data_IF_388166208858
#
_entry.id   IF_388166208858
#
_cell.length_a   1.000
_cell.length_b   1.000
_cell.length_c   1.000
_cell.angle_alpha   90.00
_cell.angle_beta   90.00
_cell.angle_gamma   90.00
#
_symmetry.space_group_name_H-M   'P 1'
#
loop_
_entity.id
_entity.type
_entity.pdbx_description
1 polymer ?
#
# COMPACT_ATOMS: atom_id res chain seq x y z
N UNK A 1 9.07 -22.68 16.22
CA UNK A 1 8.42 -22.27 15.28
C UNK A 1 8.03 -20.62 15.77
N UNK A 2 8.04 -19.95 14.45
CA UNK A 2 8.59 -18.89 14.55
C UNK A 2 7.72 -17.43 14.68
N UNK A 3 7.94 -16.93 15.94
CA UNK A 3 7.71 -15.83 16.60
C UNK A 3 7.94 -14.20 15.48
N UNK A 4 8.82 -14.42 14.98
CA UNK A 4 9.40 -13.58 13.89
C UNK A 4 8.03 -13.38 12.11
N UNK A 5 7.27 -14.34 12.49
CA UNK A 5 6.19 -14.49 11.06
C UNK A 5 5.21 -13.86 11.32
N UNK A 6 4.55 -13.63 12.47
CA UNK A 6 3.11 -12.82 12.68
C UNK A 6 3.60 -11.10 12.53
N UNK A 7 5.24 -10.86 13.24
CA UNK A 7 5.70 -9.67 13.54
C UNK A 7 5.81 -8.55 11.89
N UNK A 8 6.25 -9.78 10.77
CA UNK A 8 6.13 -9.23 9.75
C UNK A 8 5.14 -8.80 8.53
N UNK A 9 3.81 -9.83 8.97
CA UNK A 9 3.21 -9.74 8.46
C UNK A 9 1.93 -8.30 8.66
N UNK A 10 2.03 -6.97 9.41
CA UNK A 10 1.64 -6.13 9.47
C UNK A 10 2.22 -5.17 8.55
N UNK A 11 3.78 -5.20 8.17
CA UNK A 11 4.08 -4.01 6.83
C UNK A 11 2.88 -4.54 5.57
N UNK A 12 2.64 -5.71 5.39
CA UNK A 12 1.78 -6.10 4.44
C UNK A 12 0.13 -5.52 4.54
N UNK A 13 -0.11 -5.53 5.19
CA UNK A 13 -1.25 -4.53 5.69
C UNK A 13 -1.66 -3.35 5.22
N UNK A 14 -0.29 -2.13 5.39
CA UNK A 14 -0.31 -1.12 5.53
C UNK A 14 0.12 -0.55 4.01
N UNK A 15 0.46 -1.25 2.85
CA UNK A 15 -0.21 -0.79 1.62
C UNK A 15 -1.01 -0.60 0.99
N UNK A 16 -2.25 -1.39 1.83
CA UNK A 16 -3.40 -1.53 1.39
C UNK A 16 -4.44 -0.38 1.74
N UNK A 17 -3.98 0.32 3.46
CA UNK A 17 -5.06 1.32 3.95
C UNK A 17 -5.15 2.64 3.24
N UNK A 18 -4.38 3.16 2.06
CA UNK A 18 -4.37 3.80 1.31
C UNK A 18 -5.15 4.09 0.34
N UNK A 19 -6.49 3.13 0.01
CA UNK A 19 -7.36 3.16 -0.63
C UNK A 19 -8.51 3.69 -0.95
N UNK A 20 -8.56 4.47 0.19
CA UNK A 20 -10.19 4.77 0.60
C UNK A 20 -10.05 6.56 -0.08
N UNK A 21 -11.04 6.64 -0.63
CA UNK A 21 -11.19 7.76 -1.85
C UNK A 21 -11.41 8.99 -0.92
N UNK A 22 -9.81 9.41 -0.29
CA UNK A 22 -10.02 10.51 -0.30
C UNK A 22 -9.79 11.29 -1.05
N UNK A 23 -10.84 12.48 -1.58
CA UNK A 23 -10.46 13.44 -2.72
C UNK A 23 -8.88 13.55 -2.71
N UNK A 24 -8.60 13.59 -4.46
CA UNK A 24 -7.44 13.30 -5.27
C UNK A 24 -7.41 15.23 -5.37
N UNK A 25 -6.60 15.46 -4.23
CA UNK A 25 -6.07 16.97 -4.69
C UNK A 25 -3.84 16.33 -4.81
N UNK A 26 -4.36 15.56 -6.25
CA UNK A 26 -3.35 15.81 -6.47
C UNK A 26 -2.11 17.16 -6.81
N UNK A 27 -1.23 17.12 -6.37
CA UNK A 27 0.07 18.16 -7.11
C UNK A 27 0.03 18.17 -8.49
N UNK A 28 -1.27 18.97 -9.02
CA UNK A 28 -1.03 18.90 -10.40
C UNK A 28 -0.09 20.56 -10.25
N UNK A 29 0.93 20.05 -11.36
CA UNK A 29 1.78 21.55 -11.87
C UNK A 29 0.85 20.87 -13.11
N UNK A 30 -0.49 22.32 -13.61
CA UNK A 30 -0.44 22.56 -14.86
C UNK A 30 0.37 22.25 -15.90
N UNK A 31 -0.20 20.82 -16.67
CA UNK A 31 -0.01 20.99 -17.90
C UNK A 31 -1.14 20.74 -18.87
N UNK A 32 -1.08 22.27 -19.76
CA UNK A 32 -2.37 22.72 -20.53
C UNK A 32 -2.13 21.67 -21.88
N UNK A 33 -2.98 20.74 -21.92
CA UNK A 33 -2.43 20.36 -23.63
C UNK A 33 -3.25 20.46 -24.39
N UNK A 34 -3.51 21.62 -25.53
CA UNK A 34 -4.49 22.15 -26.00
C UNK A 34 -4.48 21.19 -27.43
N UNK A 35 -5.45 20.58 -27.68
CA UNK A 35 -6.07 19.52 -28.57
C UNK A 35 -6.44 20.61 -29.60
N UNK A 36 -5.68 20.46 -30.86
CA UNK A 36 -6.18 21.62 -32.05
C UNK A 36 -6.46 20.61 -33.68
N UNK A 37 -7.84 20.49 -33.30
CA UNK A 37 -8.28 19.92 -34.78
C UNK A 37 -8.44 21.07 -35.67
N UNK A 38 -7.55 20.47 -36.76
CA UNK A 38 -7.56 21.32 -38.16
C UNK A 38 -8.76 21.55 -39.33
N UNK A 39 -8.90 22.32 -40.28
CA UNK A 39 -9.73 22.86 -41.26
C UNK A 39 -10.47 24.03 -40.38
N UNK A 40 -10.98 25.09 -41.44
CA UNK A 40 -10.53 25.11 -42.56
C UNK A 40 -10.51 26.97 -43.17
N UNK A 41 -10.29 27.83 -44.37
CA UNK A 41 -9.95 29.28 -44.38
C UNK A 41 -11.29 29.81 -44.68
N UNK A 42 -12.11 31.00 -44.22
CA UNK A 42 -12.44 31.89 -44.65
C UNK A 42 -12.55 33.51 -44.58
N UNK A 43 -11.93 34.34 -45.43
CA UNK A 43 -11.61 35.87 -45.21
C UNK A 43 -11.85 36.85 -44.61
N UNK A 44 -11.48 37.73 -44.05
CA UNK A 44 -11.81 39.43 -44.56
C UNK A 44 -12.58 40.01 -42.79
N UNK A 45 -11.78 40.64 -42.17
CA UNK A 45 -12.05 41.99 -41.73
C UNK A 45 -11.09 42.44 -40.70
N UNK A 46 -10.67 43.77 -41.66
CA UNK A 46 -9.26 44.82 -40.41
C UNK A 46 -10.13 44.74 -38.85
N UNK A 47 -9.54 43.71 -37.74
CA UNK A 47 -9.60 44.05 -36.39
C UNK A 47 -7.93 45.20 -36.05
N UNK A 48 -8.23 46.09 -35.75
CA UNK A 48 -7.24 46.95 -35.05
C UNK A 48 -6.99 46.45 -33.51
N UNK A 49 -5.95 44.83 -33.67
CA UNK A 49 -5.87 44.70 -32.15
C UNK A 49 -4.90 45.86 -31.92
N UNK A 50 -5.05 45.73 -30.37
CA UNK A 50 -3.85 46.69 -29.11
C UNK A 50 -2.80 45.40 -28.82
N UNK A 51 -1.81 46.05 -28.93
CA UNK A 51 -0.35 44.89 -28.96
C UNK A 51 -0.35 44.81 -27.22
N UNK A 52 -1.05 43.40 -27.30
CA UNK A 52 -0.68 42.63 -25.81
C UNK A 52 0.59 42.62 -25.19
N UNK A 53 0.73 43.11 -24.18
CA UNK A 53 2.36 43.10 -23.50
C UNK A 53 3.04 42.00 -23.01
N UNK A 54 4.43 42.28 -23.56
CA UNK A 54 4.68 40.94 -23.33
C UNK A 54 4.69 40.24 -22.18
N UNK A 55 4.10 39.68 -21.67
CA UNK A 55 3.43 38.42 -20.53
C UNK A 55 5.53 38.87 -19.74
N UNK A 56 5.54 39.36 -18.47
CA UNK A 56 6.77 39.33 -17.85
C UNK A 56 7.18 37.85 -17.72
N UNK A 57 8.47 37.45 -17.69
CA UNK A 57 8.98 36.60 -17.08
C UNK A 57 8.24 35.62 -15.56
N UNK A 58 7.79 34.50 -16.11
CA UNK A 58 7.13 34.15 -14.66
C UNK A 58 8.04 33.56 -14.26
N UNK A 59 8.07 34.10 -12.77
CA UNK A 59 9.30 33.67 -11.89
C UNK A 59 8.94 32.02 -11.89
N UNK A 60 9.98 30.98 -11.70
CA UNK A 60 9.77 30.24 -11.40
C UNK A 60 9.24 29.63 -10.01
N UNK A 61 8.24 29.11 -9.76
CA UNK A 61 7.65 28.74 -8.13
C UNK A 61 8.02 27.94 -7.59
N UNK A 62 9.60 28.23 -6.88
CA UNK A 62 10.28 27.96 -6.02
C UNK A 62 9.56 26.66 -4.96
N UNK A 63 9.42 25.72 -5.33
CA UNK A 63 8.54 24.41 -4.82
C UNK A 63 9.06 24.90 -2.79
N UNK A 64 8.36 24.24 -2.04
CA UNK A 64 8.80 23.81 -0.80
C UNK A 64 9.91 23.50 -0.37
N UNK A 65 10.45 23.84 0.17
CA UNK A 65 12.17 23.26 0.30
C UNK A 65 12.08 22.01 1.08
N UNK A 66 13.05 21.05 1.43
CA UNK A 66 13.33 20.03 1.58
C UNK A 66 13.57 20.13 3.29
N UNK A 67 13.98 21.31 3.72
CA UNK A 67 13.64 21.57 5.12
C UNK A 67 12.20 21.68 5.56
N UNK A 68 11.76 22.28 4.87
CA UNK A 68 9.98 22.45 5.16
C UNK A 68 8.89 20.95 4.75
N UNK A 69 9.74 20.57 4.29
CA UNK A 69 8.66 18.83 3.98
C UNK A 69 9.59 17.83 4.94
N UNK A 70 10.78 18.00 5.48
CA UNK A 70 11.24 17.22 6.27
C UNK A 70 11.18 17.56 7.93
N UNK A 71 10.68 17.93 8.12
CA UNK A 71 10.46 18.44 9.48
C UNK A 71 9.89 17.20 10.60
N UNK A 72 10.23 17.13 11.82
CA UNK A 72 9.95 15.71 13.21
C UNK A 72 8.54 16.95 14.14
N UNK A 73 8.20 18.36 13.05
CA UNK A 73 6.94 18.80 14.35
C UNK A 73 5.63 17.77 14.04
N UNK A 74 5.19 16.98 15.32
CA UNK A 74 4.11 16.60 15.43
C UNK A 74 4.49 15.15 15.56
N UNK A 75 5.86 14.74 15.05
CA UNK A 75 6.61 13.17 15.40
C UNK A 75 7.42 13.35 16.40
N UNK A 76 6.85 12.65 17.66
CA UNK A 76 7.38 12.55 19.25
C UNK A 76 8.29 11.80 19.08
N UNK A 77 8.90 11.38 20.45
CA UNK A 77 9.61 10.28 20.70
C UNK A 77 8.06 8.96 21.26
N UNK A 78 7.13 9.92 22.05
CA UNK A 78 6.00 9.41 22.44
C UNK A 78 5.76 8.48 21.33
N UNK A 79 5.49 8.73 20.02
CA UNK A 79 4.90 8.42 18.82
C UNK A 79 5.46 7.03 18.12
N UNK A 80 6.44 7.05 18.68
CA UNK A 80 7.62 6.02 18.30
C UNK A 80 7.28 4.72 19.14
N UNK A 81 7.33 5.21 20.32
CA UNK A 81 6.95 4.38 21.37
C UNK A 81 5.70 3.75 21.53
N UNK A 82 4.73 4.31 20.91
CA UNK A 82 3.61 3.65 20.58
C UNK A 82 3.37 2.28 19.37
N UNK A 83 3.92 3.32 18.25
CA UNK A 83 3.94 2.68 16.93
C UNK A 83 4.71 0.96 17.34
N UNK A 84 5.76 1.06 17.93
CA UNK A 84 6.66 -0.02 18.59
C UNK A 84 6.25 -1.06 19.27
N UNK A 85 5.49 -0.51 20.46
CA UNK A 85 3.95 -0.75 21.30
C UNK A 85 3.28 -1.76 20.61
N UNK A 86 2.48 -1.18 19.98
CA UNK A 86 1.44 -1.60 18.68
C UNK A 86 2.05 -2.92 18.02
N UNK A 87 3.15 -2.75 17.33
CA UNK A 87 3.70 -3.73 16.18
C UNK A 87 4.47 -4.90 16.75
N UNK A 88 5.23 -4.68 17.76
CA UNK A 88 6.25 -5.82 18.61
C UNK A 88 7.20 -6.18 17.31
N UNK A 89 7.73 -5.31 16.47
CA UNK A 89 8.83 -5.52 16.05
C UNK A 89 10.12 -5.19 15.71
N UNK A 90 10.45 -4.30 16.66
CA UNK A 90 10.87 -3.31 16.53
C UNK A 90 11.91 -3.89 18.14
N UNK A 91 13.00 -4.70 17.57
CA UNK A 91 13.80 -5.39 19.24
C UNK A 91 15.35 -5.00 19.03
N UNK A 92 15.90 -4.49 18.26
CA UNK A 92 17.07 -4.53 17.54
C UNK A 92 17.97 -2.88 18.55
N UNK A 93 16.57 -2.00 18.78
CA UNK A 93 16.98 -0.95 19.32
C UNK A 93 16.00 -0.42 20.17
N UNK A 94 16.17 0.64 21.19
CA UNK A 94 15.02 1.26 22.10
C UNK A 94 14.69 2.53 21.08
N UNK A 95 12.93 2.65 21.76
CA UNK A 95 12.60 3.81 21.20
C UNK A 95 13.28 5.41 20.46
N UNK A 96 14.29 5.10 21.83
CA UNK A 96 14.80 6.53 21.56
C UNK A 96 15.94 6.01 20.55
N UNK A 97 16.42 5.44 20.64
CA UNK A 97 17.84 5.20 19.56
C UNK A 97 17.26 5.31 18.46
N UNK A 98 16.01 5.29 17.98
CA UNK A 98 15.34 5.05 16.66
C UNK A 98 14.83 6.27 16.30
N UNK A 99 14.27 7.30 17.56
CA UNK A 99 13.81 8.41 17.22
C UNK A 99 15.00 9.60 16.99
N UNK A 100 16.08 8.98 17.34
CA UNK A 100 17.40 9.84 17.27
C UNK A 100 18.22 9.96 15.96
N UNK A 101 17.78 8.46 15.60
CA UNK A 101 18.39 8.46 13.97
C UNK A 101 17.47 8.96 13.24
N UNK A 102 16.33 9.20 13.45
CA UNK A 102 15.32 9.93 12.73
C UNK A 102 15.48 11.75 12.97
N UNK A 103 15.96 12.33 13.93
CA UNK A 103 16.46 13.20 14.37
C UNK A 103 17.73 14.32 13.83
N UNK A 104 18.96 12.67 13.55
CA UNK A 104 20.05 13.14 12.74
C UNK A 104 19.66 12.56 11.28
N UNK A 105 18.92 11.78 10.94
CA UNK A 105 18.31 12.23 9.22
C UNK A 105 17.52 13.70 8.69
N UNK A 106 16.82 14.12 9.66
CA UNK A 106 16.28 15.40 9.52
C UNK A 106 17.27 16.44 9.59
N UNK A 107 18.19 16.27 10.78
CA UNK A 107 19.03 17.13 10.43
C UNK A 107 20.24 17.64 9.20
N UNK A 108 20.58 16.10 8.76
CA UNK A 108 21.15 16.22 8.02
C UNK A 108 20.55 16.98 6.53
N UNK A 109 19.35 16.65 6.36
CA UNK A 109 18.50 17.17 5.29
C UNK A 109 18.36 18.66 5.79
N UNK A 110 18.35 18.99 6.58
CA UNK A 110 18.64 20.66 6.84
C UNK A 110 19.68 20.93 6.49
N UNK A 111 20.64 20.32 6.35
CA UNK A 111 22.14 21.08 6.32
C UNK A 111 22.27 21.24 4.87
N UNK A 112 21.34 20.63 4.40
CA UNK A 112 21.64 20.29 2.65
C UNK A 112 21.52 19.13 2.18
N UNK A 113 21.90 18.16 2.75
CA UNK A 113 22.01 16.61 2.18
C UNK A 113 20.56 16.22 1.32
N UNK A 114 20.83 15.50 0.34
CA UNK A 114 19.93 14.79 -0.16
C UNK A 114 18.81 13.96 0.30
N UNK A 115 17.52 14.16 0.46
CA UNK A 115 17.10 12.65 1.06
C UNK A 115 17.27 11.51 0.75
N UNK A 116 17.05 11.37 -0.77
CA UNK A 116 17.03 10.33 -1.33
C UNK A 116 18.45 9.60 -1.12
N UNK A 117 19.45 9.89 -0.59
CA UNK A 117 20.87 9.44 -0.39
C UNK A 117 21.48 9.76 0.88
N UNK A 118 20.98 10.80 1.65
CA UNK A 118 21.48 10.73 3.01
C UNK A 118 22.89 9.49 3.53
N UNK A 119 23.54 9.74 3.66
CA UNK A 119 25.03 9.07 3.87
C UNK A 119 25.57 9.83 5.29
N UNK A 120 25.78 9.14 6.39
CA UNK A 120 25.94 10.08 7.49
C UNK A 120 27.33 8.78 7.60
N UNK A 121 28.41 9.42 7.61
CA UNK A 121 29.88 8.36 7.42
C UNK A 121 30.52 9.28 9.32
N UNK A 122 31.68 8.00 9.66
CA UNK A 122 32.23 8.12 11.03
C UNK A 122 31.35 7.78 12.21
N UNK A 123 31.75 8.13 13.08
CA UNK A 123 31.31 8.36 14.96
C UNK A 123 29.43 8.40 14.56
N UNK A 124 29.10 9.42 13.73
CA UNK A 124 27.73 9.54 13.55
C UNK A 124 27.26 8.60 12.68
N UNK A 125 27.81 7.54 12.27
CA UNK A 125 27.41 7.05 11.02
C UNK A 125 25.83 6.03 11.33
N UNK A 126 24.80 6.05 10.44
CA UNK A 126 23.40 5.73 10.73
C UNK A 126 23.94 4.42 9.88
N UNK A 127 23.30 3.08 10.24
CA UNK A 127 23.28 1.91 9.48
C UNK A 127 21.95 1.88 8.36
N UNK A 128 22.29 1.12 7.13
CA UNK A 128 21.07 0.86 6.35
C UNK A 128 20.06 0.51 7.14
N UNK A 129 19.79 -0.57 8.07
CA UNK A 129 19.16 -1.32 8.67
C UNK A 129 18.25 -0.57 9.36
N UNK A 130 19.14 0.52 10.81
CA UNK A 130 18.70 1.10 10.86
C UNK A 130 17.69 2.36 10.32
N UNK A 131 17.87 3.34 9.36
CA UNK A 131 17.29 3.60 8.48
C UNK A 131 16.04 2.98 7.58
N UNK A 132 15.98 1.33 7.46
CA UNK A 132 15.00 0.81 7.21
C UNK A 132 14.16 0.83 8.29
N UNK A 133 14.29 0.22 9.56
CA UNK A 133 13.77 -0.09 10.59
C UNK A 133 13.27 1.31 11.00
N UNK A 134 13.72 2.64 11.43
CA UNK A 134 13.22 3.75 11.25
C UNK A 134 11.81 3.81 10.17
N UNK A 135 12.06 3.93 8.73
CA UNK A 135 11.31 4.08 7.85
C UNK A 135 10.16 3.29 7.78
N UNK A 136 10.27 2.22 8.80
CA UNK A 136 8.90 1.65 8.84
C UNK A 136 8.27 1.87 9.80
N UNK A 137 8.78 2.46 10.78
CA UNK A 137 8.08 3.17 12.06
C UNK A 137 7.12 4.03 11.44
N UNK A 138 7.97 5.17 10.93
CA UNK A 138 7.34 6.26 9.90
C UNK A 138 6.07 6.22 9.55
N UNK A 139 6.55 5.02 8.50
CA UNK A 139 5.14 4.42 7.97
C UNK A 139 3.66 4.10 8.71
N UNK A 140 3.91 3.49 9.75
CA UNK A 140 2.91 3.38 10.44
C UNK A 140 2.53 4.41 11.45
N UNK A 141 3.17 6.15 11.09
CA UNK A 141 2.55 6.74 12.08
C UNK A 141 1.81 7.92 10.56
N UNK A 142 0.44 8.06 11.08
CA UNK A 142 -0.98 8.64 10.23
C UNK A 142 -0.69 9.55 10.21
N UNK A 143 -0.36 10.71 10.73
CA UNK A 143 -0.26 11.98 11.13
C UNK A 143 1.03 12.32 11.86
N UNK A 144 2.31 13.22 11.71
CA UNK A 144 1.81 14.19 10.04
C UNK A 144 2.18 13.71 9.26
N UNK A 145 1.76 14.40 8.14
CA UNK A 145 2.15 13.97 6.56
C UNK A 145 3.51 13.70 6.09
N UNK A 146 4.40 14.49 6.97
CA UNK A 146 5.60 14.44 7.25
C UNK A 146 6.30 12.83 7.21
N UNK A 147 5.57 12.45 7.95
CA UNK A 147 5.65 11.26 8.49
C UNK A 147 6.12 10.37 7.46
N UNK A 148 4.99 9.95 6.21
CA UNK A 148 5.29 9.49 5.29
C UNK A 148 6.25 9.98 4.20
N UNK A 149 6.89 10.99 3.91
CA UNK A 149 7.66 11.75 3.38
C UNK A 149 9.19 11.18 3.42
N UNK A 150 9.22 11.24 5.23
CA UNK A 150 9.98 10.84 5.62
C UNK A 150 10.40 8.73 5.62
N UNK A 151 9.45 8.25 5.61
CA UNK A 151 9.53 7.01 5.20
C UNK A 151 9.97 6.59 4.05
N UNK A 152 9.74 7.46 3.10
CA UNK A 152 10.06 7.18 1.53
C UNK A 152 11.78 7.28 1.10
N UNK A 153 12.05 8.68 2.03
CA UNK A 153 13.38 9.12 2.00
C UNK A 153 14.29 8.14 2.73
N UNK A 154 14.02 7.52 4.10
CA UNK A 154 14.78 6.95 4.77
C UNK A 154 15.27 5.50 4.22
N UNK A 155 13.83 4.80 3.31
CA UNK A 155 14.12 3.40 2.32
C UNK A 155 15.16 4.03 1.23
N UNK A 156 14.89 4.99 0.28
CA UNK A 156 15.82 5.48 -0.52
C UNK A 156 17.11 5.21 -0.02
N UNK A 157 17.61 6.04 0.80
CA UNK A 157 19.25 6.33 1.43
C UNK A 157 19.31 5.55 1.92
N UNK A 158 18.50 4.09 2.56
CA UNK A 158 19.40 2.66 2.42
C UNK A 158 19.25 1.96 1.34
N UNK A 159 18.36 1.94 0.65
CA UNK A 159 18.39 1.54 -0.88
C UNK A 159 19.64 1.81 -1.79
N UNK A 160 19.90 3.18 -1.60
CA UNK A 160 20.89 3.80 -2.21
C UNK A 160 22.54 3.58 -1.69
N UNK A 161 22.63 2.79 0.25
CA UNK A 161 23.80 2.02 0.55
C UNK A 161 23.32 0.57 0.66
N UNK A 162 22.52 -0.35 -0.23
CA UNK A 162 22.94 -1.65 -0.59
C UNK A 162 22.02 -2.35 0.05
N UNK A 163 20.61 -2.04 0.93
CA UNK A 163 20.03 -2.60 1.44
C UNK A 163 18.71 -3.09 0.49
N UNK A 164 18.45 -4.47 1.11
CA UNK A 164 17.53 -5.15 0.04
C UNK A 164 16.27 -4.84 0.32
N UNK A 165 15.92 -5.41 1.96
CA UNK A 165 14.78 -4.43 2.30
C UNK A 165 14.08 -3.29 1.50
N UNK A 166 15.03 -2.52 1.60
CA UNK A 166 14.44 -1.00 1.74
C UNK A 166 14.23 -0.70 -0.16
N UNK A 167 14.91 -1.63 -0.93
CA UNK A 167 14.85 -1.82 -1.95
C UNK A 167 13.42 -2.00 -2.49
N UNK A 168 13.19 -3.25 -1.91
CA UNK A 168 11.98 -4.13 -2.43
C UNK A 168 10.34 -3.37 -1.61
N UNK A 169 10.51 -2.46 -0.51
CA UNK A 169 9.57 -1.75 0.47
C UNK A 169 9.37 -0.72 -0.44
N UNK A 170 10.18 0.15 -0.99
CA UNK A 170 10.42 1.35 -1.92
C UNK A 170 10.28 0.65 -3.10
N UNK A 171 10.36 -0.09 -3.69
CA UNK A 171 9.73 -0.36 -4.64
C UNK A 171 7.91 -0.73 -4.56
N UNK A 172 7.47 -1.46 -4.28
CA UNK A 172 6.28 -1.64 -3.94
C UNK A 172 5.68 -0.73 -3.25
N UNK A 173 6.30 0.01 -2.57
CA UNK A 173 5.33 1.41 -2.54
C UNK A 173 5.12 1.94 -3.66
N UNK A 174 6.32 2.28 -4.25
CA UNK A 174 6.54 2.80 -6.07
C UNK A 174 5.36 2.38 -6.87
N UNK A 175 4.95 1.11 -6.62
CA UNK A 175 3.87 0.41 -7.73
C UNK A 175 2.71 0.94 -7.25
N UNK A 176 2.14 1.00 -6.30
CA UNK A 176 1.03 1.26 -5.48
C UNK A 176 0.44 2.73 -5.45
N UNK A 177 1.74 3.16 -5.00
CA UNK A 177 1.06 5.15 -5.50
C UNK A 177 1.08 5.10 -6.48
N UNK A 178 1.50 4.54 -7.84
CA UNK A 178 1.43 4.70 -9.65
C UNK A 178 3.10 5.55 -9.64
N UNK A 179 3.67 5.54 -9.18
CA UNK A 179 5.36 6.56 -9.13
C UNK A 179 6.15 5.90 -9.66
N UNK A 180 5.89 4.60 -9.74
CA UNK A 180 6.86 3.90 -11.10
C UNK A 180 7.40 4.52 -12.00
N UNK A 181 8.76 4.97 -12.41
CA UNK A 181 9.17 5.84 -13.49
C UNK A 181 9.41 6.73 -13.54
N UNK A 182 8.22 7.62 -12.56
CA UNK A 182 7.82 9.03 -12.86
C UNK A 182 8.98 9.93 -11.86
N UNK A 183 9.80 9.60 -11.35
CA UNK A 183 10.77 10.38 -10.35
C UNK A 183 12.32 9.33 -10.48
N UNK A 184 12.66 10.69 -11.07
CA UNK A 184 14.50 10.13 -11.58
C UNK A 184 15.15 10.32 -10.35
N UNK A 185 14.88 11.07 -9.09
CA UNK A 185 15.64 10.73 -8.12
C UNK A 185 15.52 9.03 -7.49
N UNK A 186 14.46 8.06 -7.81
CA UNK A 186 14.77 7.02 -7.56
C UNK A 186 14.74 6.22 -8.41
N UNK A 187 15.33 6.03 -9.38
CA UNK A 187 16.21 5.61 -11.02
C UNK A 187 16.66 4.72 -10.55
N UNK A 188 18.05 4.21 -9.26
CA UNK A 188 19.13 3.81 -9.08
C UNK A 188 17.93 2.01 -8.27
N UNK A 189 16.81 2.75 -7.66
CA UNK A 189 16.37 1.70 -6.37
C UNK A 189 15.23 0.98 -7.39
N UNK A 190 14.69 1.30 -8.77
CA UNK A 190 13.82 0.79 -9.83
C UNK A 190 14.80 -0.26 -10.14
N UNK A 191 16.00 0.42 -10.57
CA UNK A 191 17.06 -0.46 -11.74
C UNK A 191 17.52 -1.43 -10.98
N UNK A 192 18.08 -1.30 -8.89
CA UNK A 192 18.04 -2.35 -8.89
C UNK A 192 16.80 -3.57 -8.26
N UNK A 193 16.06 -2.93 -8.28
CA UNK A 193 14.81 -3.99 -8.04
C UNK A 193 14.17 -4.56 -9.40
N UNK A 194 14.67 -4.34 -10.59
CA UNK A 194 14.76 -4.99 -11.84
C UNK A 194 15.68 -5.92 -11.85
N UNK A 195 17.02 -5.63 -11.48
CA UNK A 195 18.29 -6.66 -11.29
C UNK A 195 17.72 -7.87 -10.30
N UNK A 196 16.85 -7.91 -9.22
CA UNK A 196 16.85 -8.93 -8.23
C UNK A 196 15.18 -9.73 -9.13
N UNK A 197 14.48 -9.34 -9.68
CA UNK A 197 13.40 -9.77 -10.51
C UNK A 197 14.17 -10.46 -11.75
N UNK A 198 14.93 -9.94 -12.49
CA UNK A 198 15.80 -10.22 -13.70
C UNK A 198 16.79 -11.77 -12.96
N UNK A 199 17.51 -11.52 -12.14
CA UNK A 199 17.77 -13.06 -11.13
C UNK A 199 17.17 -13.77 -10.75
N UNK A 200 15.71 -13.56 -10.25
CA UNK A 200 14.77 -14.28 -10.48
C UNK A 200 15.10 -15.55 -9.33
N UNK A 201 15.84 -15.52 -8.80
CA UNK A 201 15.88 -16.15 -6.82
C UNK A 201 15.18 -15.25 -5.56
N UNK A 202 15.14 -14.04 -6.19
CA UNK A 202 14.59 -13.80 -4.21
C UNK A 202 12.99 -13.63 -4.75
N UNK A 203 12.62 -15.02 -3.79
CA UNK A 203 11.01 -14.78 -4.02
C UNK A 203 10.30 -13.50 -3.64
N UNK A 204 10.90 -12.82 -2.62
CA UNK A 204 10.09 -11.51 -2.37
C UNK A 204 10.30 -9.95 -3.45
N UNK A 205 11.31 -10.27 -4.23
CA UNK A 205 11.25 -9.24 -5.38
C UNK A 205 10.10 -10.17 -6.32
N UNK A 206 10.41 -11.20 -6.85
CA UNK A 206 9.04 -11.82 -7.64
C UNK A 206 7.65 -11.45 -6.97
N UNK A 207 7.21 -11.44 -5.90
CA UNK A 207 6.44 -11.48 -5.10
C UNK A 207 6.14 -10.02 -5.85
N UNK A 208 6.69 -8.68 -5.52
CA UNK A 208 5.96 -7.58 -6.22
C UNK A 208 6.20 -7.59 -7.45
N UNK A 209 7.11 -8.05 -8.50
CA UNK A 209 6.79 -8.10 -9.84
C UNK A 209 5.21 -8.31 -9.99
N UNK A 210 4.93 -9.79 -9.34
CA UNK A 210 3.71 -10.25 -9.68
C UNK A 210 2.36 -9.40 -9.23
N UNK A 211 2.55 -8.87 -8.19
CA UNK A 211 1.47 -7.77 -7.54
C UNK A 211 1.59 -6.74 -8.66
N UNK A 212 2.60 -6.25 -9.02
CA UNK A 212 2.49 -5.31 -10.04
C UNK A 212 2.49 -5.45 -11.65
N UNK A 213 2.48 -7.09 -11.90
CA UNK A 213 1.51 -7.62 -12.98
C UNK A 213 0.63 -7.17 -12.97
N UNK A 214 -0.12 -8.03 -11.72
CA UNK A 214 -1.85 -8.03 -11.52
C UNK A 214 -2.46 -6.69 -11.46
N UNK A 215 -1.40 -5.81 -10.85
CA UNK A 215 -2.67 -4.28 -10.92
C UNK A 215 -2.43 -3.46 -12.62
N UNK A 216 -1.57 -4.26 -12.97
CA UNK A 216 -1.49 -4.07 -14.68
C UNK A 216 -2.38 -4.57 -15.46
N UNK A 217 -3.36 -5.69 -15.05
CA UNK A 217 -4.10 -6.79 -15.69
C UNK A 217 -3.70 -7.89 -16.11
N UNK A 218 -2.32 -7.82 -15.97
CA UNK A 218 -1.67 -9.26 -16.52
C UNK A 218 -1.41 -10.03 -16.08
N UNK A 219 -3.28 -10.97 -15.64
CA UNK A 219 -3.11 -11.93 -14.41
C UNK A 219 -2.65 -12.69 -14.64
N UNK A 220 -1.99 -13.61 -15.62
CA UNK A 220 -1.88 -14.97 -16.83
C UNK A 220 -0.18 -14.73 -15.81
N UNK A 221 0.22 -13.45 -16.39
CA UNK A 221 2.07 -13.36 -15.93
C UNK A 221 1.56 -13.17 -14.50
N UNK A 222 1.08 -12.50 -14.01
CA UNK A 222 1.12 -12.41 -12.23
C UNK A 222 1.20 -13.60 -11.65
N UNK A 223 -0.18 -14.50 -12.01
CA UNK A 223 -0.03 -15.93 -11.58
C UNK A 223 1.27 -16.73 -11.79
N UNK A 224 2.14 -16.78 -13.04
CA UNK A 224 3.40 -17.32 -13.10
C UNK A 224 4.38 -16.64 -12.75
N UNK A 225 4.47 -15.48 -12.42
CA UNK A 225 5.39 -14.69 -11.30
C UNK A 225 5.45 -15.13 -9.68
N UNK A 226 3.80 -15.15 -9.23
CA UNK A 226 3.88 -16.02 -7.97
C UNK A 226 4.25 -17.54 -7.60
N UNK A 227 3.88 -18.11 -9.00
CA UNK A 227 3.74 -19.22 -8.64
C UNK A 227 5.40 -19.56 -8.29
N UNK A 228 5.62 -19.21 -8.97
CA UNK A 228 7.24 -18.69 -9.23
C UNK A 228 8.55 -18.67 -7.81
N UNK A 229 7.54 -17.69 -7.25
CA UNK A 229 8.58 -17.18 -6.34
C UNK A 229 8.02 -17.97 -4.85
N UNK A 230 6.81 -19.14 -5.26
CA UNK A 230 6.49 -19.68 -4.40
C UNK A 230 7.35 -21.31 -4.46
N UNK A 231 7.70 -21.75 -5.87
CA UNK A 231 8.60 -22.65 -5.43
C UNK A 231 10.24 -22.72 -4.77
N UNK A 232 10.53 -21.18 -4.99
CA UNK A 232 11.63 -20.83 -3.88
C UNK A 232 11.85 -21.29 -2.77
N UNK A 233 10.62 -21.54 -1.55
CA UNK A 233 10.35 -21.78 -1.07
C UNK A 233 11.43 -21.63 0.46
N UNK A 234 12.17 -20.55 0.52
CA UNK A 234 13.17 -20.47 1.72
C UNK A 234 12.84 -19.60 3.05
N UNK A 235 13.88 -19.86 3.83
CA UNK A 235 13.38 -19.30 5.38
C UNK A 235 13.22 -17.58 4.74
N UNK A 236 13.89 -17.14 4.38
CA UNK A 236 13.59 -15.42 4.22
C UNK A 236 12.25 -15.02 3.09
N UNK A 237 11.61 -15.73 3.11
CA UNK A 237 10.59 -15.39 2.38
C UNK A 237 9.16 -14.72 3.13
N UNK A 238 9.47 -13.72 3.45
CA UNK A 238 8.89 -12.76 4.34
C UNK A 238 7.29 -12.61 3.73
N UNK A 239 7.76 -12.42 2.41
CA UNK A 239 5.83 -12.09 2.01
C UNK A 239 5.45 -13.45 0.96
N UNK A 240 5.40 -14.11 1.84
CA UNK A 240 4.89 -15.39 1.51
C UNK A 240 2.99 -15.36 1.55
N UNK A 241 2.39 -14.97 2.62
CA UNK A 241 1.16 -14.89 2.56
C UNK A 241 0.59 -14.09 1.20
N UNK A 242 1.75 -12.66 1.47
CA UNK A 242 1.02 -12.00 0.43
C UNK A 242 1.15 -12.27 -1.22
N UNK A 243 2.39 -13.02 -1.57
CA UNK A 243 1.96 -14.05 -2.24
C UNK A 243 1.32 -14.71 -2.84
N UNK A 244 0.94 -15.93 -1.62
CA UNK A 244 -0.35 -16.73 -2.28
C UNK A 244 -1.83 -15.88 -1.93
N UNK A 245 -2.02 -14.63 -1.60
CA UNK A 245 -2.93 -13.60 -1.74
C UNK A 245 -3.34 -12.98 -3.28
N UNK A 246 -2.23 -12.65 -3.88
CA UNK A 246 -2.03 -12.07 -4.53
C UNK A 246 -2.18 -13.13 -5.74
N UNK A 247 -1.68 -14.32 -5.49
CA UNK A 247 -2.45 -15.35 -6.93
C UNK A 247 -3.30 -15.79 -6.50
N UNK A 248 -3.92 -16.08 -5.78
CA UNK A 248 -5.34 -16.32 -5.03
C UNK A 248 -6.26 -15.32 -6.08
N UNK A 249 -5.91 -14.12 -5.79
CA UNK A 249 -6.55 -12.88 -6.53
C UNK A 249 -6.74 -13.31 -8.04
N UNK A 250 -5.04 -13.53 -8.45
CA UNK A 250 -5.14 -13.46 -10.07
C UNK A 250 -5.98 -14.73 -10.68
N UNK A 251 -5.84 -16.12 -9.89
CA UNK A 251 -6.79 -17.15 -10.25
C UNK A 251 -8.44 -16.77 -10.53
N UNK A 252 -8.86 -15.88 -9.50
CA UNK A 252 -10.14 -14.92 -9.47
C UNK A 252 -10.51 -14.35 -10.60
N UNK A 253 -9.83 -13.74 -11.27
CA UNK A 253 -9.74 -12.91 -12.55
C UNK A 253 -9.31 -13.89 -13.58
N UNK A 254 -8.82 -14.98 -13.30
CA UNK A 254 -8.34 -15.22 -14.49
C UNK A 254 -10.03 -16.91 -14.48
N UNK A 255 -10.68 -17.02 -13.69
CA UNK A 255 -11.80 -17.68 -13.89
C UNK A 255 -11.44 -19.03 -13.30
N UNK A 256 -10.72 -19.45 -12.57
CA UNK A 256 -9.91 -20.57 -11.68
C UNK A 256 -10.21 -20.66 -10.21
N UNK A 257 -11.84 -20.87 -9.99
CA UNK A 257 -11.81 -20.73 -8.57
C UNK A 257 -12.06 -21.69 -7.45
N UNK A 258 -11.16 -22.86 -8.06
CA UNK A 258 -11.02 -23.91 -7.22
C UNK A 258 -9.25 -23.58 -6.93
N UNK A 259 -8.54 -23.20 -7.79
CA UNK A 259 -7.32 -22.62 -7.25
C UNK A 259 -7.13 -21.68 -6.58
N UNK A 260 -8.09 -20.65 -6.58
CA UNK A 260 -8.53 -19.63 -6.05
C UNK A 260 -8.76 -19.64 -4.58
N UNK A 261 -9.63 -20.29 -4.25
CA UNK A 261 -10.37 -21.05 -3.18
C UNK A 261 -8.84 -21.86 -1.92
N UNK A 262 -7.71 -22.86 -2.87
CA UNK A 262 -6.74 -23.31 -1.71
C UNK A 262 -5.55 -22.34 -1.72
N UNK A 263 -5.83 -21.31 -2.46
CA UNK A 263 -4.64 -19.94 -1.92
C UNK A 263 -5.05 -19.76 -1.08
N UNK A 264 -6.52 -18.74 -1.14
CA UNK A 264 -6.74 -18.03 0.04
C UNK A 264 -7.03 -18.96 1.41
N UNK A 265 -7.57 -20.74 1.37
CA UNK A 265 -7.74 -21.31 2.61
C UNK A 265 -6.31 -21.23 3.37
N UNK A 266 -5.51 -21.60 2.80
CA UNK A 266 -3.74 -21.55 3.42
C UNK A 266 -3.61 -20.32 4.41
N UNK A 267 -3.53 -19.11 3.42
CA UNK A 267 -3.30 -18.23 4.47
C UNK A 267 -4.61 -17.34 5.61
N UNK A 268 -5.84 -17.87 5.34
CA UNK A 268 -7.06 -17.57 5.94
C UNK A 268 -6.80 -18.44 7.64
N UNK A 269 -6.38 -19.85 7.23
CA UNK A 269 -5.77 -20.72 8.58
C UNK A 269 -4.91 -20.05 9.63
N UNK A 270 -4.05 -18.85 8.74
CA UNK A 270 -2.99 -17.99 9.43
C UNK A 270 -3.58 -16.96 9.82
N UNK A 271 -4.89 -16.47 10.20
CA UNK A 271 -5.45 -15.63 10.54
C UNK A 271 -5.34 -14.21 9.36
N UNK A 272 -5.39 -14.38 8.07
CA UNK A 272 -5.69 -12.84 7.08
C UNK A 272 -6.89 -13.21 7.06
N UNK A 273 -7.10 -11.65 7.60
CA UNK A 273 -8.61 -10.95 7.43
C UNK A 273 -9.13 -11.08 5.96
N UNK A 274 -8.01 -10.08 5.43
CA UNK A 274 -8.08 -10.30 3.92
C UNK A 274 -8.33 -11.45 2.98
N UNK A 275 -7.87 -12.67 3.74
CA UNK A 275 -7.91 -13.72 2.60
C UNK A 275 -9.27 -14.25 2.99
N UNK A 276 -10.12 -13.90 4.27
CA UNK A 276 -11.53 -14.47 5.08
C UNK A 276 -12.18 -13.56 3.68
N UNK A 277 -12.16 -12.32 3.52
CA UNK A 277 -12.56 -11.44 2.68
C UNK A 277 -13.23 -11.91 1.44
N UNK A 278 -12.01 -12.67 0.63
CA UNK A 278 -12.06 -12.66 -0.66
C UNK A 278 -12.33 -14.22 -0.75
N UNK A 279 -12.34 -15.16 0.66
CA UNK A 279 -12.72 -16.32 0.39
C UNK A 279 -14.48 -16.21 0.34
N UNK A 280 -14.78 -15.00 1.57
CA UNK A 280 -15.93 -15.30 1.91
C UNK A 280 -16.91 -14.55 0.44
N UNK A 281 -16.67 -13.66 -0.32
CA UNK A 281 -16.70 -13.69 -1.59
C UNK A 281 -16.83 -14.58 -2.92
N UNK A 282 -15.97 -15.48 -2.62
CA UNK A 282 -15.46 -16.53 -3.77
C UNK A 282 -16.67 -17.57 -3.34
N UNK A 283 -17.58 -17.71 -2.28
CA UNK A 283 -17.69 -18.96 -1.70
C UNK A 283 -19.29 -18.81 -1.84
N UNK A 284 -19.69 -17.04 -2.26
CA UNK A 284 -20.91 -16.80 -1.54
C UNK A 284 -22.28 -17.90 -2.91
N UNK A 285 -21.51 -17.85 -3.77
CA UNK A 285 -22.79 -19.17 -4.21
C UNK A 285 -22.38 -20.46 -4.47
N UNK A 286 -21.43 -20.73 -3.97
CA UNK A 286 -21.35 -22.57 -3.80
C UNK A 286 -21.72 -23.13 -2.57
N UNK A 287 -20.95 -22.00 -1.27
CA UNK A 287 -21.25 -22.22 -0.26
C UNK A 287 -21.79 -21.50 0.56
N UNK A 288 -22.77 -20.76 1.12
CA UNK A 288 -23.33 -19.19 1.56
C UNK A 288 -22.81 -19.71 3.27
N UNK A 289 -22.89 -21.00 3.43
CA UNK A 289 -22.85 -21.06 5.14
C UNK A 289 -21.25 -20.60 5.30
N UNK A 290 -20.18 -21.75 4.49
CA UNK A 290 -18.55 -21.01 5.11
C UNK A 290 -18.53 -19.35 4.52
N UNK A 291 -19.39 -18.43 3.67
CA UNK A 291 -19.45 -17.71 2.94
C UNK A 291 -19.67 -16.59 4.06
N UNK A 292 -20.36 -17.06 4.96
CA UNK A 292 -20.95 -16.37 6.13
C UNK A 292 -19.84 -16.49 7.37
N UNK A 293 -19.72 -17.57 7.38
CA UNK A 293 -17.88 -17.81 8.53
C UNK A 293 -17.03 -17.06 8.03
N UNK A 294 -16.52 -16.74 7.10
CA UNK A 294 -15.68 -15.84 6.75
C UNK A 294 -15.68 -14.70 6.73
N UNK A 295 -16.92 -14.09 5.79
CA UNK A 295 -17.48 -12.85 6.13
C UNK A 295 -16.98 -12.09 7.51
N UNK A 296 -17.92 -12.78 8.84
CA UNK A 296 -18.04 -12.52 9.86
C UNK A 296 -16.59 -12.60 10.28
N UNK A 297 -15.89 -13.51 10.23
CA UNK A 297 -14.35 -13.95 10.64
C UNK A 297 -13.28 -11.92 10.20
N UNK A 298 -13.72 -11.87 9.22
CA UNK A 298 -13.51 -10.46 8.40
C UNK A 298 -13.82 -9.06 8.83
N UNK A 299 -15.14 -9.09 9.67
CA UNK A 299 -15.92 -8.22 10.11
C UNK A 299 -15.45 -8.00 11.33
N UNK A 300 -15.58 -9.10 11.92
CA UNK A 300 -14.83 -9.02 13.25
C UNK A 300 -13.19 -8.58 13.86
N UNK A 301 -12.42 -9.04 11.86
CA UNK A 301 -11.30 -8.26 12.23
C UNK A 301 -10.84 -7.04 11.56
N UNK A 302 -11.80 -6.08 11.62
CA UNK A 302 -12.01 -4.63 11.13
C UNK A 302 -12.50 -4.27 10.20
N UNK A 303 -12.81 -5.18 9.00
CA UNK A 303 -13.17 -4.76 8.12
C UNK A 303 -14.80 -4.76 7.99
N UNK A 304 -15.46 -4.00 8.14
CA UNK A 304 -16.70 -3.66 8.55
C UNK A 304 -17.61 -3.50 7.68
N UNK A 305 -17.31 -3.13 6.07
CA UNK A 305 -17.74 -3.31 4.76
C UNK A 305 -18.22 -4.91 4.79
N UNK A 306 -17.68 -5.98 5.58
CA UNK A 306 -17.84 -7.47 5.32
C UNK A 306 -19.44 -7.41 5.91
N UNK A 307 -19.73 -6.79 7.12
CA UNK A 307 -20.82 -6.67 7.47
C UNK A 307 -22.01 -6.54 6.95
N UNK A 308 -22.07 -5.16 5.72
CA UNK A 308 -22.73 -5.18 4.21
C UNK A 308 -23.12 -6.49 3.89
N UNK A 309 -22.08 -7.05 3.37
CA UNK A 309 -22.22 -8.65 2.59
C UNK A 309 -23.05 -9.59 3.40
N UNK A 310 -22.76 -9.67 4.33
CA UNK A 310 -23.39 -10.23 5.48
C UNK A 310 -24.77 -10.21 5.60
N UNK A 311 -25.59 -8.75 5.71
CA UNK A 311 -26.61 -8.72 5.67
C UNK A 311 -26.86 -8.47 4.18
N UNK A 312 -26.68 -8.90 3.44
CA UNK A 312 -27.38 -8.72 1.79
C UNK A 312 -27.54 -10.36 1.96
N UNK A 313 -26.59 -11.58 2.34
CA UNK A 313 -26.75 -12.99 2.29
C UNK A 313 -28.25 -13.17 3.27
N UNK A 314 -28.03 -12.26 4.37
CA UNK A 314 -29.84 -12.73 5.03
C UNK A 314 -30.78 -11.89 4.57
N UNK A 315 -30.86 -11.10 4.14
CA UNK A 315 -32.04 -10.65 3.02
C UNK A 315 -32.24 -11.90 1.98
N UNK A 316 -31.24 -12.56 1.51
CA UNK A 316 -31.56 -13.46 0.21
C UNK A 316 -32.29 -14.77 1.19
N UNK A 317 -31.77 -15.06 2.50
CA UNK A 317 -31.58 -15.86 3.20
C UNK A 317 -33.57 -15.48 3.60
N UNK A 318 -33.83 -14.79 3.89
CA UNK A 318 -35.24 -14.10 4.01
C UNK A 318 -36.17 -14.52 3.19
N UNK A 319 -35.92 -14.11 1.56
CA UNK A 319 -36.75 -14.06 1.05
C UNK A 319 -36.64 -15.68 0.68
N UNK A 320 -35.87 -16.11 0.44
CA UNK A 320 -35.77 -18.10 0.55
C UNK A 320 -36.76 -18.94 1.68
N UNK A 321 -37.13 -18.26 3.14
CA UNK A 321 -37.19 -18.63 3.76
C UNK A 321 -39.06 -19.03 3.64
N UNK A 322 -39.34 -20.23 3.30
CA UNK A 322 -40.99 -20.49 3.62
C UNK A 322 -41.95 -20.46 5.14
N UNK A 323 -41.10 -20.84 6.51
CA UNK A 323 -41.26 -20.51 7.78
C UNK A 323 -41.07 -18.82 8.09
N UNK A 324 -42.59 -18.14 8.63
CA UNK A 324 -42.75 -17.47 9.28
C UNK A 324 -41.90 -16.64 10.14
N UNK A 325 -41.34 -17.77 11.35
CA UNK A 325 -40.51 -16.94 12.39
C UNK A 325 -38.53 -17.17 11.75
N UNK A 326 -38.58 -18.13 10.52
CA UNK A 326 -36.99 -17.99 10.45
C UNK A 326 -37.01 -16.90 9.27
N UNK A 327 -37.99 -16.18 8.46
CA UNK A 327 -38.36 -15.33 8.27
C UNK A 327 -37.50 -13.68 8.74
N UNK A 328 -38.77 -14.11 10.07
CA UNK A 328 -38.23 -12.86 10.55
C UNK A 328 -36.93 -12.82 11.65
N UNK A 329 -36.68 -13.75 11.84
CA UNK A 329 -35.17 -14.02 12.31
C UNK A 329 -33.63 -13.57 11.27
N UNK A 330 -34.11 -13.63 9.95
CA UNK A 330 -33.43 -13.42 8.69
C UNK A 330 -33.23 -12.17 9.20
N UNK A 331 -34.66 -11.42 8.89
CA UNK A 331 -34.95 -9.93 8.45
C UNK A 331 -34.05 -8.95 9.92
N UNK A 332 -34.27 -9.57 10.97
CA UNK A 332 -33.65 -9.24 12.41
C UNK A 332 -31.59 -8.93 11.87
N UNK A 333 -31.53 -10.12 11.75
CA UNK A 333 -30.09 -10.24 11.26
C UNK A 333 -29.56 -9.17 10.14
N UNK A 334 -29.83 -9.43 9.05
CA UNK A 334 -30.03 -8.33 7.84
C UNK A 334 -29.79 -7.11 8.43
N UNK A 335 -31.28 -6.56 9.50
CA UNK A 335 -30.73 -5.23 9.39
C UNK A 335 -29.64 -4.76 10.74
N UNK A 336 -28.95 -5.78 11.52
CA UNK A 336 -28.43 -5.83 12.60
C UNK A 336 -26.88 -5.27 11.98
N UNK A 337 -26.75 -6.67 10.90
CA UNK A 337 -25.39 -6.46 10.28
C UNK A 337 -25.73 -5.13 9.12
N UNK A 338 -26.57 -4.59 8.64
CA UNK A 338 -26.42 -3.21 7.65
C UNK A 338 -26.04 -1.87 9.22
N UNK A 339 -26.52 -2.39 9.99
CA UNK A 339 -26.12 -1.40 11.52
C UNK A 339 -24.83 -1.52 11.72
N UNK A 340 -24.04 -2.42 12.17
CA UNK A 340 -23.24 -2.64 11.98
C UNK A 340 -21.88 -2.21 10.99
N UNK A 341 -22.68 -2.25 10.00
CA UNK A 341 -21.71 -1.98 8.50
C UNK A 341 -21.59 -0.09 8.35
N UNK A 342 -22.01 0.78 9.50
CA UNK A 342 -22.04 1.65 9.74
C UNK A 342 -20.82 2.44 10.21
N UNK A 343 -19.68 3.23 9.82
CA UNK A 343 -18.92 4.16 10.01
C UNK A 343 -19.24 5.23 11.24
N UNK A 344 -20.24 5.37 11.09
CA UNK A 344 -20.98 6.88 12.02
C UNK A 344 -21.89 5.81 13.61
N UNK A 345 -21.90 4.60 13.57
CA UNK A 345 -22.51 4.05 14.70
C UNK A 345 -21.39 3.96 15.11
N UNK A 346 -21.04 4.51 16.46
CA UNK A 346 -20.64 4.42 17.76
C UNK A 346 -20.30 3.31 18.92
N UNK A 347 -19.51 2.72 19.13
CA UNK A 347 -19.52 1.35 20.25
C UNK A 347 -18.98 1.59 20.82
#
# INVERSE_FOLDING_TARGET
>A
MSRHVRARQICTQLLRASSTPSTSTALALSSTHAIRSGQAIAHGACQTRSYAAPRAPRAPKVGPSYAEVYNLEGITLQTFEDVIKMSGLFENMSSAEYYEVAQRFAEAIKKGSSPWSVKLTGQNGISASALYDVGCIMRHIREPRSSQAFAVAMWASAADMGHRPATLSLARQLAHSHAWGQKSQLRKVETRFKQFVSEGRDPNALTVEGEMLYELGKYDAAAKMLQRALVLDGEEFEWKSQCQLYLGKAYVKLQRPVEAREAFESISDSGSSEADTELGQLLRSSDTEKAEKHLYTAAVNGNLEMFRHLSEIAFDKQVKATDKQVMKDHQLWAMEWSRLADPKEQF
#
